data_IF_211571969010
#
_entry.id   IF_211571969010
#
_cell.length_a   1.000
_cell.length_b   1.000
_cell.length_c   1.000
_cell.angle_alpha   90.00
_cell.angle_beta   90.00
_cell.angle_gamma   90.00
#
_symmetry.space_group_name_H-M   'P 1'
#
loop_
_entity.id
_entity.type
_entity.pdbx_description
1 polymer ?
#
# COMPACT_ATOMS: atom_id res chain seq x y z
N UNK A 1 -36.19 -37.39 33.12
CA UNK A 1 -35.18 -35.78 33.74
C UNK A 1 -34.45 -36.10 32.65
N UNK A 2 -34.61 -35.77 31.61
CA UNK A 2 -34.08 -34.24 30.93
C UNK A 2 -32.77 -33.99 30.74
N UNK A 3 -32.76 -34.17 29.13
CA UNK A 3 -31.36 -33.33 28.50
C UNK A 3 -30.58 -32.34 28.88
N UNK A 4 -29.37 -32.32 28.73
CA UNK A 4 -28.41 -31.33 28.62
C UNK A 4 -27.44 -31.16 27.27
N UNK A 5 -28.59 -30.26 26.24
CA UNK A 5 -27.96 -29.23 24.91
C UNK A 5 -26.39 -29.84 24.89
N UNK A 6 -26.09 -29.74 23.35
CA UNK A 6 -24.85 -29.77 22.41
C UNK A 6 -24.98 -28.33 22.75
N UNK A 7 -23.47 -27.85 22.68
CA UNK A 7 -22.90 -26.29 22.20
C UNK A 7 -22.23 -26.49 20.97
N UNK A 8 -23.16 -26.14 20.00
CA UNK A 8 -22.85 -25.40 18.69
C UNK A 8 -22.44 -24.16 18.16
N UNK A 9 -20.60 -24.08 18.63
CA UNK A 9 -19.76 -22.56 17.98
C UNK A 9 -19.98 -22.80 16.78
N UNK A 10 -21.05 -21.77 16.20
CA UNK A 10 -20.61 -21.26 14.79
C UNK A 10 -20.04 -20.16 14.99
N UNK A 11 -18.64 -20.25 14.43
CA UNK A 11 -17.48 -19.39 14.18
C UNK A 11 -17.96 -19.22 12.68
N UNK A 12 -18.60 -18.33 12.38
CA UNK A 12 -18.76 -17.78 10.82
C UNK A 12 -17.95 -16.59 10.39
N UNK A 13 -16.47 -16.94 10.40
CA UNK A 13 -15.53 -16.20 10.19
C UNK A 13 -15.96 -15.34 8.97
N UNK A 14 -16.42 -14.57 8.78
CA UNK A 14 -16.84 -13.90 7.66
C UNK A 14 -15.35 -13.18 7.41
N UNK A 15 -15.17 -14.48 6.32
CA UNK A 15 -14.04 -13.79 4.87
C UNK A 15 -14.48 -12.54 4.26
N UNK A 16 -14.18 -11.24 4.86
CA UNK A 16 -14.94 -9.93 4.22
C UNK A 16 -13.40 -10.27 3.15
N UNK A 17 -14.03 -10.00 1.74
CA UNK A 17 -13.66 -10.00 0.44
C UNK A 17 -13.55 -8.13 0.66
N UNK A 18 -12.06 -8.06 1.41
CA UNK A 18 -12.00 -6.57 1.31
C UNK A 18 -10.83 -6.86 0.00
N UNK A 19 -11.01 -6.21 -1.24
CA UNK A 19 -10.37 -6.07 -2.08
C UNK A 19 -9.16 -5.08 -1.53
N UNK A 20 -7.74 -4.91 -1.66
CA UNK A 20 -6.86 -4.25 -2.16
C UNK A 20 -7.57 -2.72 -1.84
N UNK A 21 -7.29 -1.91 -1.25
CA UNK A 21 -7.48 -0.07 -1.20
C UNK A 21 -7.12 0.53 -2.72
N UNK A 22 -7.30 1.04 -3.36
CA UNK A 22 -7.34 1.24 -4.81
C UNK A 22 -6.31 2.80 -4.47
N UNK A 23 -4.74 2.11 -4.99
CA UNK A 23 -3.19 3.20 -4.55
C UNK A 23 -3.40 4.36 -5.70
N UNK A 24 -4.64 4.17 -6.99
CA UNK A 24 -4.29 4.67 -8.33
C UNK A 24 -4.86 5.72 -7.90
N UNK A 25 -4.35 6.74 -8.28
CA UNK A 25 -4.55 8.50 -8.23
C UNK A 25 -3.81 9.28 -7.98
N UNK A 26 -4.20 10.47 -7.98
CA UNK A 26 -3.10 11.71 -7.61
C UNK A 26 -3.08 11.64 -6.17
N UNK A 27 -1.72 11.94 -5.61
CA UNK A 27 -1.77 12.29 -4.03
C UNK A 27 -0.90 12.68 -3.90
N UNK A 28 -1.49 13.57 -3.11
CA UNK A 28 -0.11 15.15 -2.31
C UNK A 28 0.84 14.52 -0.97
N UNK A 29 1.99 14.19 -0.94
CA UNK A 29 2.75 13.56 -0.12
C UNK A 29 3.16 14.92 1.20
N UNK A 30 3.12 14.55 1.98
CA UNK A 30 3.76 15.58 3.58
C UNK A 30 5.07 15.84 3.37
N UNK A 31 6.33 14.95 2.54
CA UNK A 31 7.53 15.50 2.73
C UNK A 31 7.87 16.51 1.62
N UNK A 32 6.73 17.09 0.72
CA UNK A 32 7.07 18.60 0.33
C UNK A 32 7.63 17.96 -1.33
N UNK A 33 7.90 16.71 -1.55
CA UNK A 33 8.15 15.89 -2.61
C UNK A 33 6.86 16.06 -3.86
N UNK A 34 5.82 16.96 -3.52
CA UNK A 34 4.88 17.03 -4.68
C UNK A 34 4.20 15.86 -5.28
N UNK A 35 3.30 15.87 -5.82
CA UNK A 35 2.46 14.47 -6.48
C UNK A 35 3.03 13.99 -7.15
N UNK A 36 2.37 12.56 -5.65
CA UNK A 36 2.23 11.05 -6.65
C UNK A 36 1.80 10.60 -7.31
N UNK A 37 1.80 9.99 -8.95
CA UNK A 37 0.65 9.25 -9.95
C UNK A 37 0.89 8.05 -9.61
N UNK A 38 -0.45 6.76 -9.58
CA UNK A 38 -0.11 5.94 -10.19
C UNK A 38 -1.58 5.58 -10.98
N UNK A 39 -1.28 5.15 -12.42
CA UNK A 39 -2.49 4.87 -13.01
C UNK A 39 -3.02 3.70 -12.89
N UNK A 40 -4.18 3.42 -13.57
CA UNK A 40 -4.81 1.82 -13.35
C UNK A 40 -3.51 0.64 -14.44
N UNK A 41 -2.83 0.97 -15.28
CA UNK A 41 -2.04 0.34 -15.67
C UNK A 41 -0.74 -0.14 -15.06
N UNK A 42 -0.70 0.51 -13.61
CA UNK A 42 0.37 0.48 -12.65
C UNK A 42 2.18 1.01 -13.16
N UNK A 43 1.56 2.19 -14.24
CA UNK A 43 2.69 3.28 -14.34
C UNK A 43 2.46 4.26 -13.18
N UNK A 44 3.70 4.28 -13.14
CA UNK A 44 3.51 5.37 -11.46
C UNK A 44 4.33 7.07 -11.57
N UNK A 45 4.71 7.76 -10.99
CA UNK A 45 5.58 9.03 -10.98
C UNK A 45 5.90 9.60 -9.51
N UNK A 46 7.23 9.53 -9.32
CA UNK A 46 7.97 10.16 -7.77
C UNK A 46 7.70 9.06 -6.85
N UNK A 47 7.38 7.63 -7.16
CA UNK A 47 7.53 6.97 -5.77
C UNK A 47 8.99 6.50 -5.43
N UNK A 48 9.64 6.11 -6.57
CA UNK A 48 10.77 5.89 -6.17
C UNK A 48 12.02 7.00 -5.42
N UNK A 49 12.29 5.93 -4.36
CA UNK A 49 12.85 6.96 -3.00
C UNK A 49 14.64 6.50 -2.62
N UNK A 50 15.35 6.70 -2.92
CA UNK A 50 16.91 6.45 -2.35
C UNK A 50 17.17 8.09 -1.42
N UNK A 51 17.97 6.50 -0.19
CA UNK A 51 18.51 7.90 0.82
C UNK A 51 17.58 8.92 1.25
N UNK A 52 16.24 8.88 1.19
CA UNK A 52 15.02 9.66 1.96
C UNK A 52 14.55 10.65 1.20
N UNK A 53 14.95 10.26 -0.22
CA UNK A 53 14.56 11.79 -1.03
C UNK A 53 14.37 10.80 -2.14
N UNK A 54 13.23 11.54 -3.17
CA UNK A 54 12.68 10.76 -4.31
C UNK A 54 13.97 10.79 -5.16
N UNK A 55 14.30 9.81 -5.82
CA UNK A 55 14.91 9.70 -6.95
C UNK A 55 14.10 9.39 -8.49
N UNK A 56 14.36 10.26 -9.06
CA UNK A 56 14.11 10.72 -10.85
C UNK A 56 15.35 10.50 -11.50
N UNK A 57 15.34 9.33 -12.19
CA UNK A 57 16.69 9.00 -13.34
C UNK A 57 16.11 9.18 -14.55
N UNK A 58 15.03 9.71 -14.93
CA UNK A 58 14.05 9.57 -16.16
C UNK A 58 13.54 8.46 -16.57
N UNK A 59 12.93 8.00 -17.46
CA UNK A 59 12.41 7.27 -18.10
C UNK A 59 11.23 6.77 -17.59
N UNK A 60 10.38 5.61 -18.10
CA UNK A 60 9.27 4.77 -17.20
C UNK A 60 9.17 4.32 -16.15
N UNK A 61 8.01 4.07 -15.14
CA UNK A 61 8.60 3.82 -13.63
C UNK A 61 7.26 3.29 -13.74
N UNK A 62 7.09 2.35 -13.23
CA UNK A 62 5.99 1.07 -12.65
C UNK A 62 6.31 1.19 -11.20
N UNK A 63 4.62 0.69 -11.03
CA UNK A 63 4.39 0.80 -9.58
C UNK A 63 3.30 -0.83 -9.57
N UNK A 64 3.57 -1.52 -8.68
CA UNK A 64 2.60 -3.09 -8.29
C UNK A 64 2.42 -3.08 -6.82
N UNK A 65 1.16 -3.18 -6.44
CA UNK A 65 0.70 -3.14 -4.89
C UNK A 65 0.62 -4.91 -4.86
N UNK A 66 -0.04 -4.98 -3.71
CA UNK A 66 0.26 -6.61 -3.49
C UNK A 66 -1.03 -6.67 -3.41
N UNK A 67 -2.20 -7.81 -3.82
CA UNK A 67 -3.98 -8.14 -3.33
C UNK A 67 -3.92 -7.93 -1.76
N UNK A 68 -3.17 -8.20 -1.08
CA UNK A 68 -2.59 -9.02 0.40
C UNK A 68 -2.00 -7.68 1.02
N UNK A 69 -2.47 -7.77 2.60
CA UNK A 69 -1.43 -7.27 3.38
C UNK A 69 -0.73 -8.63 3.63
N UNK A 70 0.69 -7.95 4.21
CA UNK A 70 2.33 -8.82 4.38
C UNK A 70 1.19 -8.96 6.20
N UNK A 71 2.26 -9.83 7.10
CA UNK A 71 1.80 -10.49 8.49
C UNK A 71 1.97 -9.08 9.58
N UNK A 72 2.54 -7.91 8.79
CA UNK A 72 2.52 -6.68 9.37
C UNK A 72 1.01 -5.65 9.47
N UNK A 73 0.05 -5.94 8.90
CA UNK A 73 -0.88 -5.26 8.45
C UNK A 73 -1.12 -4.12 7.26
N UNK A 74 0.42 -4.49 6.40
CA UNK A 74 0.39 -3.71 5.66
C UNK A 74 0.40 -3.98 4.09
N UNK A 75 0.28 -3.56 2.68
CA UNK A 75 0.43 -4.27 1.48
C UNK A 75 1.91 -3.74 1.38
N UNK A 76 3.08 -4.39 0.37
CA UNK A 76 3.96 -4.63 -0.25
C UNK A 76 3.67 -3.52 -1.84
N UNK A 77 4.09 -2.25 -1.87
CA UNK A 77 4.46 -1.51 -3.08
C UNK A 77 5.82 -1.88 -4.04
N UNK A 78 6.15 -2.24 -4.87
CA UNK A 78 7.15 -2.57 -5.85
C UNK A 78 7.17 -1.34 -6.78
N UNK A 79 8.26 -0.77 -6.61
CA UNK A 79 8.34 0.57 -7.53
C UNK A 79 9.65 0.40 -8.35
N UNK A 80 9.90 0.09 -9.52
CA UNK A 80 10.39 -0.14 -10.76
C UNK A 80 10.71 1.24 -11.57
N UNK A 81 11.86 1.64 -11.68
CA UNK A 81 12.33 2.55 -12.36
C UNK A 81 13.74 2.10 -13.01
N UNK A 82 14.12 1.39 -14.32
CA UNK A 82 15.20 0.59 -14.52
C UNK A 82 16.59 1.67 -14.85
N UNK A 83 17.47 1.51 -14.43
CA UNK A 83 17.87 -0.26 -13.57
C UNK A 83 17.82 0.00 -12.19
N UNK A 84 16.47 0.74 -11.44
CA UNK A 84 16.57 0.69 -10.31
C UNK A 84 14.84 -0.18 -9.80
N UNK A 85 15.25 -0.75 -8.49
CA UNK A 85 14.23 -0.83 -7.98
C UNK A 85 14.29 -0.77 -6.40
N UNK A 86 13.08 -0.56 -6.41
CA UNK A 86 12.40 -0.71 -4.54
C UNK A 86 11.22 -0.91 -4.13
N UNK A 87 11.47 -1.80 -2.68
CA UNK A 87 10.19 -1.93 -1.95
C UNK A 87 9.90 -1.81 -1.05
N UNK A 88 8.89 -1.07 -1.05
CA UNK A 88 7.84 -0.13 -0.06
C UNK A 88 6.81 -0.94 0.54
N UNK A 89 6.83 -0.43 1.81
CA UNK A 89 5.20 -0.99 2.16
C UNK A 89 4.20 0.30 2.41
N UNK A 90 2.75 0.13 2.14
CA UNK A 90 1.77 0.86 2.13
C UNK A 90 0.60 0.14 3.22
N UNK A 91 0.48 1.59 3.96
CA UNK A 91 -0.93 1.83 5.19
C UNK A 91 -1.64 2.33 4.63
N UNK A 92 -2.77 1.89 4.38
CA UNK A 92 -4.10 2.79 3.96
C UNK A 92 -4.77 3.17 5.17
N UNK A 93 -5.27 4.22 5.13
CA UNK A 93 -6.11 4.69 6.69
C UNK A 93 -7.43 5.47 5.51
N UNK A 94 -8.53 4.27 5.39
CA UNK A 94 -9.26 4.26 4.27
C UNK A 94 -8.92 4.72 3.11
N UNK A 95 -9.45 5.22 2.11
CA UNK A 95 -9.82 5.40 0.82
C UNK A 95 -8.48 6.46 -0.08
N UNK A 96 -8.74 7.53 0.78
CA UNK A 96 -8.16 8.81 0.69
C UNK A 96 -6.50 9.38 1.35
N UNK A 97 -6.48 8.40 2.62
CA UNK A 97 -4.85 8.55 2.98
C UNK A 97 -4.36 7.14 3.10
N UNK A 98 -2.83 7.24 2.89
CA UNK A 98 -2.09 6.25 3.14
C UNK A 98 -0.19 6.78 3.55
N UNK A 99 0.08 5.75 4.48
CA UNK A 99 1.37 5.80 4.96
C UNK A 99 2.26 4.91 3.82
N UNK A 100 3.77 5.87 3.85
CA UNK A 100 4.21 4.53 2.94
C UNK A 100 5.50 4.54 3.88
N UNK A 101 6.16 3.25 4.00
CA UNK A 101 7.17 2.95 4.53
C UNK A 101 8.26 2.14 3.77
N UNK A 102 10.09 2.25 4.36
CA UNK A 102 10.56 2.23 3.81
C UNK A 102 10.83 -0.02 4.05
N UNK A 103 11.59 -0.63 3.58
CA UNK A 103 11.22 -2.36 3.63
C UNK A 103 11.76 -2.79 4.95
N UNK A 104 12.39 -1.75 5.94
CA UNK A 104 12.59 -1.92 7.34
C UNK A 104 11.32 -1.34 8.19
N UNK A 105 10.76 -1.18 7.81
CA UNK A 105 9.10 -0.47 8.81
C UNK A 105 8.89 1.06 9.34
N UNK A 106 10.34 1.67 8.58
CA UNK A 106 10.62 3.34 8.85
C UNK A 106 9.73 3.96 8.02
N UNK A 107 9.01 4.65 8.81
CA UNK A 107 7.89 5.83 7.94
C UNK A 107 8.80 6.55 7.08
N UNK A 108 8.50 6.52 5.97
CA UNK A 108 8.81 7.73 4.87
C UNK A 108 8.46 9.06 4.72
N UNK A 109 6.96 8.88 4.86
CA UNK A 109 6.01 9.96 4.13
C UNK A 109 4.29 9.20 3.81
N UNK A 110 3.94 10.20 4.71
CA UNK A 110 2.18 10.05 4.02
C UNK A 110 1.60 10.81 3.43
N UNK A 111 0.19 10.14 2.55
CA UNK A 111 0.12 11.10 1.21
C UNK A 111 -1.70 10.74 1.73
N UNK A 112 -2.29 11.65 1.12
CA UNK A 112 -3.62 12.12 0.64
C UNK A 112 -4.00 12.60 -0.91
N UNK A 113 -5.34 11.93 -0.97
CA UNK A 113 -5.86 11.56 -2.32
C UNK A 113 -6.10 13.29 -2.84
N UNK A 114 -5.50 13.75 -3.89
CA UNK A 114 -6.05 15.12 -4.69
C UNK A 114 -7.52 15.09 -5.18
#
# INVERSE_FOLDING_TARGET
>A
MATATVLIGSGVSLASCSSAPDITGNWSADDGTGTKVINEAGACRGMLYSGGKPLDIGGGMSCSLSEKEGPNGRYSLIVTQPPNEASYQVQFEGNDAATIYDSKGTKLYSMTRL
#
